data_IF_263037111912
#
_entry.id   IF_263037111912
#
_cell.length_a   1.000
_cell.length_b   1.000
_cell.length_c   1.000
_cell.angle_alpha   90.00
_cell.angle_beta   90.00
_cell.angle_gamma   90.00
#
_symmetry.space_group_name_H-M   'P 1'
#
loop_
_entity.id
_entity.type
_entity.pdbx_description
1 polymer ?
#
# COMPACT_ATOMS: atom_id res chain seq x y z
N UNK A 1 -5.67 11.17 -18.32
CA UNK A 1 -6.19 11.86 -17.32
C UNK A 1 -7.59 10.98 -17.05
N UNK A 2 -8.45 10.12 -17.42
CA UNK A 2 -9.60 9.50 -16.98
C UNK A 2 -8.91 7.66 -16.55
N UNK A 3 -7.84 7.53 -17.33
CA UNK A 3 -7.90 6.13 -17.34
C UNK A 3 -6.77 6.46 -16.24
N UNK A 4 -6.25 7.05 -16.16
CA UNK A 4 -4.92 7.26 -15.08
C UNK A 4 -5.80 7.27 -13.53
N UNK A 5 -6.52 7.89 -13.88
CA UNK A 5 -7.28 8.06 -11.89
C UNK A 5 -8.08 6.81 -12.08
N UNK A 6 -8.38 6.20 -12.69
CA UNK A 6 -9.01 4.49 -13.41
C UNK A 6 -8.34 3.71 -12.60
N UNK A 7 -7.22 3.83 -12.73
CA UNK A 7 -6.22 2.57 -12.36
C UNK A 7 -5.79 3.10 -11.36
N UNK A 8 -5.05 4.07 -10.83
CA UNK A 8 -5.08 4.34 -9.05
C UNK A 8 -6.12 4.15 -8.44
N UNK A 9 -7.39 4.20 -8.59
CA UNK A 9 -8.69 3.98 -8.00
C UNK A 9 -8.88 2.67 -7.60
N UNK A 10 -8.46 1.60 -8.84
CA UNK A 10 -8.35 0.10 -8.68
C UNK A 10 -7.42 -0.49 -7.97
N UNK A 11 -6.06 0.10 -8.21
CA UNK A 11 -5.19 -0.36 -7.27
C UNK A 11 -4.99 -0.25 -5.41
N UNK A 12 -5.72 1.24 -5.48
CA UNK A 12 -5.68 1.56 -3.75
C UNK A 12 -7.07 0.85 -3.09
N UNK A 13 -8.18 0.67 -4.55
CA UNK A 13 -9.47 -0.12 -3.43
C UNK A 13 -9.12 -1.57 -3.44
N UNK A 14 -8.25 -2.44 -4.32
CA UNK A 14 -7.95 -3.61 -4.03
C UNK A 14 -6.88 -3.25 -2.80
N UNK A 15 -6.25 -3.00 -2.89
CA UNK A 15 -5.28 -3.06 -1.70
C UNK A 15 -5.96 -2.71 -0.41
N UNK A 16 -6.53 -1.68 -0.40
CA UNK A 16 -8.01 -1.73 0.79
C UNK A 16 -8.47 -2.93 1.16
N UNK A 17 -9.66 -3.35 0.07
CA UNK A 17 -10.41 -4.64 0.08
C UNK A 17 -9.35 -6.05 0.41
N UNK A 18 -8.23 -6.14 0.25
CA UNK A 18 -6.92 -6.74 0.71
C UNK A 18 -6.98 -6.79 2.13
N UNK A 19 -6.30 -5.21 2.81
CA UNK A 19 -5.79 -4.84 4.15
C UNK A 19 -7.36 -5.07 4.93
N UNK A 20 -8.69 -4.94 4.58
CA UNK A 20 -10.03 -5.11 5.10
C UNK A 20 -10.47 -6.63 5.67
N UNK A 21 -9.62 -7.39 4.69
CA UNK A 21 -9.59 -8.80 4.91
C UNK A 21 -8.60 -9.81 5.47
N UNK A 22 -7.67 -8.95 5.13
CA UNK A 22 -6.05 -9.32 5.97
C UNK A 22 -6.18 -9.46 7.42
N UNK A 23 -7.17 -10.45 8.11
CA UNK A 23 -6.36 -10.79 9.51
C UNK A 23 -5.25 -11.55 9.93
N UNK A 24 -4.73 -11.34 8.51
CA UNK A 24 -3.85 -12.56 8.27
C UNK A 24 -2.46 -12.08 8.95
N UNK A 25 -1.42 -13.00 9.43
CA UNK A 25 -0.48 -13.02 10.29
C UNK A 25 0.67 -12.65 9.48
N UNK A 26 0.61 -10.94 8.80
CA UNK A 26 1.99 -10.94 8.19
C UNK A 26 1.79 -9.08 8.63
N UNK A 27 1.22 -8.48 9.41
CA UNK A 27 0.84 -7.47 9.93
C UNK A 27 2.04 -8.05 11.48
N UNK A 28 3.62 -8.28 11.04
CA UNK A 28 4.41 -8.04 12.05
C UNK A 28 4.08 -7.12 13.76
N UNK A 29 3.15 -7.76 14.34
CA UNK A 29 3.08 -7.23 15.63
C UNK A 29 3.71 -7.60 16.84
N UNK A 30 4.73 -6.61 16.82
CA UNK A 30 6.05 -7.20 17.94
C UNK A 30 5.58 -7.11 19.01
N UNK A 31 4.72 -8.22 19.75
CA UNK A 31 5.12 -7.69 21.15
C UNK A 31 6.02 -8.06 22.59
N UNK A 32 6.09 -6.97 22.87
CA UNK A 32 7.02 -7.27 24.19
C UNK A 32 6.96 -6.45 25.06
N UNK A 33 6.61 -7.28 25.85
CA UNK A 33 6.08 -7.28 27.12
C UNK A 33 4.34 -5.90 27.11
N UNK A 34 4.50 -4.89 27.92
CA UNK A 34 3.50 -3.97 27.41
C UNK A 34 3.44 -3.18 25.49
N UNK A 35 4.65 -2.97 25.01
CA UNK A 35 4.82 -2.66 24.37
C UNK A 35 4.24 -3.43 22.63
N UNK A 36 3.49 -2.98 22.18
CA UNK A 36 3.29 -3.32 20.64
C UNK A 36 3.49 -2.76 19.44
N UNK A 37 4.24 -3.13 18.33
CA UNK A 37 4.91 -2.15 17.48
C UNK A 37 4.33 -3.14 16.07
N UNK A 38 3.26 -2.64 15.17
CA UNK A 38 2.42 -3.07 14.41
C UNK A 38 3.33 -2.58 12.96
N UNK A 39 3.87 -3.63 12.21
CA UNK A 39 4.54 -3.35 10.89
C UNK A 39 4.05 -3.92 10.02
N UNK A 40 3.40 -2.80 9.13
CA UNK A 40 2.37 -2.96 8.32
C UNK A 40 3.04 -3.12 6.81
N UNK A 41 4.14 -3.97 6.75
CA UNK A 41 4.82 -4.46 5.21
C UNK A 41 4.17 -4.36 4.02
N UNK A 42 2.94 -4.81 3.89
CA UNK A 42 1.72 -5.10 3.10
C UNK A 42 1.48 -3.24 3.09
N UNK A 43 1.25 -2.55 3.54
CA UNK A 43 1.23 -1.51 3.06
C UNK A 43 2.04 -0.53 2.78
N UNK A 44 3.29 -0.66 3.22
CA UNK A 44 4.13 -0.03 2.76
C UNK A 44 4.60 -0.58 1.17
N UNK A 45 4.90 -1.79 1.12
CA UNK A 45 5.11 -2.16 -0.60
C UNK A 45 3.92 -2.09 -1.31
N UNK A 46 2.52 -1.93 -0.99
CA UNK A 46 1.96 -1.04 -2.08
C UNK A 46 1.82 -0.01 -2.03
N UNK A 47 2.28 0.94 -1.34
CA UNK A 47 2.54 2.57 -0.91
C UNK A 47 3.86 2.65 -1.79
N UNK A 48 4.82 2.08 -2.04
CA UNK A 48 6.40 2.25 -2.32
C UNK A 48 5.73 2.18 -4.11
N UNK A 49 5.04 0.87 -4.63
CA UNK A 49 4.81 0.56 -6.01
C UNK A 49 3.96 1.92 -6.53
N UNK A 50 2.85 2.33 -5.80
CA UNK A 50 2.28 3.46 -5.94
C UNK A 50 3.06 4.66 -6.50
N UNK A 51 3.56 4.72 -5.32
CA UNK A 51 4.73 6.27 -5.31
C UNK A 51 5.81 6.20 -6.72
N UNK A 52 6.23 4.85 -6.32
CA UNK A 52 7.30 4.60 -8.19
C UNK A 52 6.83 4.47 -9.03
N UNK A 53 5.55 4.11 -9.25
CA UNK A 53 4.55 4.56 -10.70
C UNK A 53 4.52 5.79 -11.04
N UNK A 54 3.88 6.28 -10.07
CA UNK A 54 3.56 8.01 -9.90
C UNK A 54 4.31 9.06 -10.01
N UNK A 55 5.72 8.49 -9.84
CA UNK A 55 6.54 9.21 -9.80
C UNK A 55 7.54 8.96 -11.35
N UNK A 56 7.62 8.02 -11.51
CA UNK A 56 8.26 7.76 -12.96
C UNK A 56 7.14 8.55 -13.67
N UNK A 57 5.98 8.26 -13.76
CA UNK A 57 5.14 8.90 -14.65
C UNK A 57 5.35 10.49 -14.71
N UNK A 58 5.29 10.93 -13.41
CA UNK A 58 5.47 12.74 -13.87
C UNK A 58 6.30 13.30 -13.85
N UNK A 59 7.79 12.76 -13.96
CA UNK A 59 8.85 12.74 -14.23
C UNK A 59 9.23 12.11 -15.80
N UNK A 60 8.65 11.32 -16.04
CA UNK A 60 9.13 10.77 -17.36
C UNK A 60 8.11 11.44 -18.54
N UNK A 61 7.49 12.50 -18.60
CA UNK A 61 6.93 13.78 -19.32
C UNK A 61 7.61 14.44 -19.63
N UNK A 62 8.74 14.91 -18.79
CA UNK A 62 9.45 15.79 -19.20
C UNK A 62 10.62 15.65 -19.28
#
# INVERSE_FOLDING_TARGET
>A
MVLFFGVVLVIVGGALMLFGRLHLPGDLTFRTGNVTLYLPIATSIVLSIVLTVVLNLVFRQR
#
